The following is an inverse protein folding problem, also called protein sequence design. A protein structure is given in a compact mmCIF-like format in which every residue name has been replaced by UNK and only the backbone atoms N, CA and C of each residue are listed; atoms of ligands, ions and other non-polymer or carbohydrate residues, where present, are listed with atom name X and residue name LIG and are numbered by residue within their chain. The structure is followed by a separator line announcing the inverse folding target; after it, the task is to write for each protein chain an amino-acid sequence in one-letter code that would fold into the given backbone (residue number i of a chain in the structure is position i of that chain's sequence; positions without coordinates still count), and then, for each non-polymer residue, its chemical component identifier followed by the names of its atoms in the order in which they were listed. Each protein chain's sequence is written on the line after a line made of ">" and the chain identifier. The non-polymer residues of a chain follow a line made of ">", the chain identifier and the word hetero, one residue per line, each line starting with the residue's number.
data_IF_054388038572
#
_entry.id   IF_054388038572
#
_cell.length_a   1.000
_cell.length_b   1.000
_cell.length_c   1.000
_cell.angle_alpha   90.00
_cell.angle_beta   90.00
_cell.angle_gamma   90.00
#
_symmetry.space_group_name_H-M   'P 1'
#
loop_
_entity.id
_entity.type
_entity.pdbx_description
1 polymer ?
#
# COMPACT_ATOMS: atom_id res chain seq x y z
N UNK A 1 4.46 -28.49 -24.22
CA UNK A 1 4.61 -27.11 -23.98
C UNK A 1 3.42 -26.59 -23.03
N UNK A 2 3.44 -26.19 -22.07
CA UNK A 2 2.60 -25.59 -21.48
C UNK A 2 2.40 -23.92 -21.97
N UNK A 3 1.38 -23.88 -22.26
CA UNK A 3 0.99 -22.27 -22.45
C UNK A 3 1.84 -21.59 -21.67
N UNK A 4 3.16 -20.51 -22.08
CA UNK A 4 3.41 -19.25 -21.40
C UNK A 4 2.32 -18.40 -21.49
N UNK A 5 1.74 -18.51 -20.39
CA UNK A 5 0.14 -16.96 -20.06
C UNK A 5 0.79 -16.01 -19.45
N UNK A 6 1.33 -14.95 -19.93
CA UNK A 6 1.68 -13.57 -19.23
C UNK A 6 0.62 -13.67 -18.43
N UNK A 7 1.57 -13.35 -16.94
CA UNK A 7 0.72 -12.85 -15.92
C UNK A 7 0.39 -11.19 -16.19
N UNK A 8 -0.98 -10.72 -16.39
CA UNK A 8 -1.36 -9.75 -16.76
C UNK A 8 -1.12 -8.80 -15.64
N UNK A 9 -0.46 -7.76 -15.87
CA UNK A 9 0.17 -6.78 -15.14
C UNK A 9 -1.41 -6.31 -14.25
N UNK A 10 -0.46 -6.55 -12.73
CA UNK A 10 -1.60 -6.06 -11.69
C UNK A 10 -2.45 -5.29 -12.61
N UNK A 11 -3.68 -5.55 -12.04
CA UNK A 11 -4.74 -4.56 -11.94
C UNK A 11 -4.60 -3.66 -11.08
N UNK A 12 -3.78 -2.39 -11.56
CA UNK A 12 -3.19 -1.14 -11.02
C UNK A 12 -4.50 -1.40 -9.66
N UNK A 13 -4.10 -1.43 -8.75
CA UNK A 13 -4.32 -1.43 -7.18
C UNK A 13 -4.79 -0.22 -7.41
N UNK A 14 -6.42 0.65 -6.98
CA UNK A 14 -7.17 1.27 -7.01
C UNK A 14 -5.86 2.67 -6.35
N UNK A 15 -5.26 3.96 -6.84
CA UNK A 15 -4.31 4.32 -6.03
C UNK A 15 -4.81 5.68 -5.23
N UNK A 16 -4.69 5.66 -4.09
CA UNK A 16 -4.95 6.56 -3.21
C UNK A 16 -4.45 7.86 -3.40
N UNK A 17 -4.62 9.05 -4.18
CA UNK A 17 -3.65 10.11 -3.58
C UNK A 17 -4.58 10.74 -2.51
N UNK A 18 -3.43 11.56 -1.84
CA UNK A 18 -3.72 11.96 -0.58
C UNK A 18 -2.93 13.33 -0.21
N UNK A 19 -3.27 14.49 0.20
CA UNK A 19 -2.97 15.63 0.68
C UNK A 19 -2.40 16.16 2.20
N UNK A 20 -1.57 16.32 2.27
CA UNK A 20 -1.05 16.32 3.88
C UNK A 20 -1.05 17.74 4.33
N UNK A 21 -1.95 18.31 5.16
CA UNK A 21 -2.62 20.02 5.05
C UNK A 21 -1.71 20.01 6.59
N UNK A 22 -0.52 20.82 6.92
CA UNK A 22 0.28 21.17 8.11
C UNK A 22 1.52 19.31 8.11
N UNK A 23 2.80 19.65 8.35
CA UNK A 23 3.13 18.77 8.86
C UNK A 23 3.84 19.02 10.26
N UNK A 24 3.74 17.83 11.11
CA UNK A 24 3.92 17.28 12.50
C UNK A 24 3.57 15.78 12.87
N UNK A 25 3.79 15.78 13.99
CA UNK A 25 3.68 14.37 14.54
C UNK A 25 2.77 13.45 13.95
N UNK A 26 1.88 13.59 13.74
CA UNK A 26 0.53 13.32 13.33
C UNK A 26 0.05 12.85 11.45
N UNK A 27 0.91 14.02 10.68
CA UNK A 27 1.03 13.71 9.67
C UNK A 27 2.33 12.52 9.59
N UNK A 28 3.67 12.41 10.34
CA UNK A 28 4.64 11.51 10.63
C UNK A 28 4.74 10.29 10.89
N UNK A 29 3.38 10.24 11.89
CA UNK A 29 2.96 8.89 12.36
C UNK A 29 2.14 8.01 11.05
N UNK A 30 1.55 8.93 10.51
CA UNK A 30 0.71 8.55 9.32
C UNK A 30 1.51 7.93 8.04
N UNK A 31 2.98 8.35 7.40
CA UNK A 31 3.41 8.15 6.78
C UNK A 31 4.37 7.48 6.62
N UNK A 32 4.57 7.15 7.84
CA UNK A 32 5.60 5.95 8.49
C UNK A 32 4.94 4.57 8.51
N UNK A 33 3.63 4.79 9.20
CA UNK A 33 2.87 3.80 8.97
C UNK A 33 2.52 3.17 7.79
N UNK A 34 1.83 3.84 6.78
CA UNK A 34 1.61 3.46 5.56
C UNK A 34 3.11 2.86 4.76
N UNK A 35 4.13 3.82 5.21
CA UNK A 35 5.35 3.16 4.11
C UNK A 35 6.03 1.26 5.10
N UNK A 36 5.27 1.35 6.45
CA UNK A 36 6.06 -0.10 7.54
C UNK A 36 5.13 -1.02 6.79
N UNK A 37 3.45 -0.79 6.56
CA UNK A 37 2.68 -1.61 6.10
C UNK A 37 2.70 -1.65 4.50
N UNK A 38 2.92 -1.01 4.09
CA UNK A 38 2.73 -1.45 2.56
C UNK A 38 2.59 -2.75 1.54
N UNK A 39 3.74 -3.50 2.52
CA UNK A 39 3.78 -4.60 2.35
C UNK A 39 3.19 -5.91 3.26
N UNK A 40 1.86 -5.38 4.05
CA UNK A 40 1.38 -6.38 4.79
C UNK A 40 0.73 -7.27 4.12
N UNK A 41 0.43 -8.68 4.51
CA UNK A 41 -0.18 -9.60 4.09
C UNK A 41 -2.02 -8.85 4.21
N UNK A 42 -2.52 -9.04 2.36
CA UNK A 42 -3.78 -8.69 3.26
C UNK A 42 -4.89 -9.61 3.54
N UNK A 43 -4.44 -11.07 4.33
CA UNK A 43 -4.82 -11.58 5.59
C UNK A 43 -4.53 -11.21 6.53
N UNK A 44 -3.50 -10.35 7.26
CA UNK A 44 -2.85 -9.85 8.13
C UNK A 44 -3.27 -9.21 8.82
N UNK A 45 -3.81 -9.01 10.39
CA UNK A 45 -4.10 -7.76 10.62
C UNK A 45 -2.69 -6.59 11.23
N UNK A 46 -3.10 -5.83 10.31
CA UNK A 46 -2.01 -4.28 11.09
C UNK A 46 -2.96 -3.86 12.43
N UNK A 47 -2.07 -4.11 13.34
CA UNK A 47 -2.51 -3.23 14.44
C UNK A 47 -2.69 -1.79 14.74
N UNK A 48 -3.92 -1.69 15.29
CA UNK A 48 -4.03 -0.21 15.63
C UNK A 48 -5.28 0.05 16.96
#
# INVERSE_FOLDING_TARGET
>A
MSEYKPVRAPEAQPEVRVAIVGVGNCASSLVQGVQYYHNADENSTVPG
#
